data_IF_270017325825
#
_entry.id   IF_270017325825
#
_cell.length_a   1.000
_cell.length_b   1.000
_cell.length_c   1.000
_cell.angle_alpha   90.00
_cell.angle_beta   90.00
_cell.angle_gamma   90.00
#
_symmetry.space_group_name_H-M   'P 1'
#
loop_
_entity.id
_entity.type
_entity.pdbx_description
1 polymer ?
#
# COMPACT_ATOMS: atom_id res chain seq x y z
N UNK A 1 -4.10 3.06 23.02
CA UNK A 1 -3.89 3.95 22.09
C UNK A 1 -2.22 4.60 22.35
N UNK A 2 -1.37 5.03 21.68
CA UNK A 2 -0.27 5.81 22.57
C UNK A 2 -0.56 6.95 22.61
N UNK A 3 0.35 8.07 23.55
CA UNK A 3 0.20 9.30 24.14
C UNK A 3 0.24 10.24 22.92
N UNK A 4 1.24 9.84 22.24
CA UNK A 4 1.98 10.80 21.27
C UNK A 4 0.90 10.61 20.15
N UNK A 5 -0.02 9.58 19.85
CA UNK A 5 -1.32 9.34 18.62
C UNK A 5 -2.44 10.05 19.25
N UNK A 6 -2.67 10.12 20.72
CA UNK A 6 -3.91 10.57 21.48
C UNK A 6 -3.28 12.28 21.56
N UNK A 7 -2.56 12.54 21.51
CA UNK A 7 -1.82 14.22 21.27
C UNK A 7 -2.04 14.87 19.66
N UNK A 8 -1.67 14.03 19.18
CA UNK A 8 -1.86 14.42 17.80
C UNK A 8 -3.11 14.22 17.34
N UNK A 9 -4.18 12.87 17.43
CA UNK A 9 -5.59 12.98 17.33
C UNK A 9 -6.05 14.26 17.45
N UNK A 10 -5.99 15.18 18.75
CA UNK A 10 -6.85 16.00 19.32
C UNK A 10 -6.29 17.64 19.68
N UNK A 11 -4.88 17.31 18.70
CA UNK A 11 -4.18 18.71 18.53
C UNK A 11 -5.18 19.76 17.87
N UNK A 12 -5.84 19.75 16.80
CA UNK A 12 -6.76 20.80 16.35
C UNK A 12 -7.80 21.16 17.10
N UNK A 13 -8.36 19.89 18.36
CA UNK A 13 -9.26 20.80 19.18
C UNK A 13 -8.80 20.81 20.06
N UNK A 14 -7.46 20.83 20.46
CA UNK A 14 -6.85 21.63 21.98
C UNK A 14 -7.16 23.29 22.60
N UNK A 15 -7.65 23.87 23.33
CA UNK A 15 -7.14 24.95 23.78
C UNK A 15 -5.94 25.22 22.86
N UNK A 16 -5.70 27.24 23.27
CA UNK A 16 -4.35 27.20 22.21
C UNK A 16 -2.94 26.79 23.41
N UNK A 17 -3.19 27.28 24.76
CA UNK A 17 -2.37 27.14 25.88
C UNK A 17 -2.19 25.38 25.86
N UNK A 18 -3.12 24.67 25.53
CA UNK A 18 -2.76 23.38 25.32
C UNK A 18 -2.06 22.30 24.29
N UNK A 19 -2.09 23.14 23.13
CA UNK A 19 -1.82 22.65 21.63
C UNK A 19 -0.21 22.92 21.62
N UNK A 20 -0.29 24.31 22.12
CA UNK A 20 1.75 24.94 22.70
C UNK A 20 2.21 23.43 23.07
N UNK A 21 2.05 22.50 24.21
CA UNK A 21 2.18 21.78 24.96
C UNK A 21 2.01 20.71 24.31
N UNK A 22 1.07 20.24 23.45
CA UNK A 22 0.85 19.14 22.79
C UNK A 22 1.87 18.99 21.64
N UNK A 23 2.02 20.14 20.68
CA UNK A 23 2.94 20.09 19.81
C UNK A 23 4.43 19.81 20.24
N UNK A 24 4.94 20.70 20.98
CA UNK A 24 6.22 20.56 21.35
C UNK A 24 6.28 19.04 21.84
N UNK A 25 5.48 18.45 22.03
CA UNK A 25 5.97 17.17 22.53
C UNK A 25 5.70 15.99 21.36
N UNK A 26 5.19 16.31 20.64
CA UNK A 26 4.47 15.95 19.13
C UNK A 26 6.41 16.10 18.51
N UNK A 27 6.87 17.09 18.45
CA UNK A 27 7.63 17.82 17.62
C UNK A 27 9.00 17.38 18.36
N UNK A 28 9.42 17.08 19.52
CA UNK A 28 10.74 17.31 20.11
C UNK A 28 10.82 15.83 21.68
N UNK A 29 9.96 14.83 21.49
CA UNK A 29 9.59 14.15 22.34
C UNK A 29 10.62 13.43 23.47
N UNK A 30 12.14 13.22 22.44
CA UNK A 30 13.38 12.94 23.39
C UNK A 30 13.73 14.17 24.20
N UNK A 31 13.09 15.57 23.77
CA UNK A 31 14.05 16.69 24.17
C UNK A 31 13.04 16.72 25.47
N UNK A 32 11.52 16.42 25.47
CA UNK A 32 10.81 16.57 26.37
C UNK A 32 10.90 15.63 27.62
N UNK A 33 11.27 14.15 27.06
CA UNK A 33 11.99 13.40 28.08
C UNK A 33 13.02 13.87 29.08
N UNK A 34 13.80 14.43 28.61
CA UNK A 34 14.74 15.25 29.77
C UNK A 34 14.46 16.49 30.13
N UNK A 35 13.81 16.77 30.18
CA UNK A 35 12.85 17.79 31.02
C UNK A 35 12.35 17.58 31.82
N UNK A 36 12.01 18.91 32.85
CA UNK A 36 11.19 18.90 33.93
C UNK A 36 10.04 19.70 33.80
N UNK A 37 9.00 19.09 34.67
CA UNK A 37 7.67 20.28 34.39
C UNK A 37 8.34 21.86 34.32
N UNK A 38 8.82 22.09 34.91
CA UNK A 38 9.15 23.85 35.03
C UNK A 38 10.02 24.00 33.32
N UNK A 39 10.58 23.26 33.45
CA UNK A 39 11.59 23.57 31.95
C UNK A 39 10.84 23.18 30.94
N UNK A 40 9.75 22.48 30.89
CA UNK A 40 8.82 22.18 29.67
C UNK A 40 7.95 23.26 29.09
N UNK A 41 7.50 23.80 30.96
CA UNK A 41 6.75 25.57 30.47
C UNK A 41 7.66 26.19 30.25
N UNK A 42 8.73 26.53 30.34
CA UNK A 42 9.67 27.75 29.81
C UNK A 42 9.78 27.57 28.01
N UNK A 43 10.10 26.23 27.16
CA UNK A 43 9.84 25.74 25.81
C UNK A 43 8.76 26.19 25.43
N UNK A 44 8.11 26.13 26.49
CA UNK A 44 6.22 26.23 26.05
C UNK A 44 5.77 27.55 25.85
N UNK A 45 6.28 28.71 26.68
CA UNK A 45 6.22 29.89 26.89
C UNK A 45 4.42 29.54 27.94
N UNK A 46 4.34 28.55 28.65
CA UNK A 46 3.82 27.99 29.70
C UNK A 46 3.64 28.44 31.07
N UNK A 47 3.08 27.97 32.22
CA UNK A 47 3.34 28.08 33.75
C UNK A 47 3.55 26.57 33.98
N UNK A 48 3.93 25.76 35.61
CA UNK A 48 4.27 25.22 35.36
C UNK A 48 3.43 24.11 35.85
N UNK A 49 1.90 25.24 36.21
CA UNK A 49 0.61 24.57 36.94
C UNK A 49 0.12 24.05 35.30
N UNK A 50 0.55 24.96 34.35
CA UNK A 50 -0.73 24.64 33.10
C UNK A 50 -0.24 23.22 32.23
N UNK A 51 1.10 22.66 32.70
CA UNK A 51 1.85 21.39 32.27
C UNK A 51 1.37 20.38 32.89
N UNK A 52 1.10 20.70 34.43
CA UNK A 52 0.42 19.39 35.05
C UNK A 52 -0.79 20.01 34.94
N UNK A 53 -1.73 20.84 34.58
CA UNK A 53 -3.26 20.34 34.02
C UNK A 53 -3.20 19.84 32.64
N UNK A 54 -2.48 20.00 32.03
CA UNK A 54 -2.44 19.41 30.81
C UNK A 54 -2.11 17.71 30.71
N UNK A 55 -1.23 17.14 31.59
CA UNK A 55 -1.40 16.16 31.76
C UNK A 55 -2.18 15.13 32.28
N UNK A 56 -2.90 15.68 33.35
CA UNK A 56 -4.16 15.55 33.95
C UNK A 56 -5.44 15.57 33.23
N UNK A 57 -5.65 16.76 32.07
CA UNK A 57 -6.32 16.30 31.01
C UNK A 57 -6.55 15.12 30.22
N UNK A 58 -5.28 14.80 30.10
CA UNK A 58 -4.86 13.58 29.30
C UNK A 58 -5.18 11.82 30.42
N UNK A 59 -5.51 12.20 31.20
CA UNK A 59 -5.69 11.03 32.17
C UNK A 59 -4.91 10.44 32.57
N UNK A 60 -4.05 11.08 33.28
CA UNK A 60 -2.58 11.10 33.78
C UNK A 60 -2.43 11.69 35.31
N UNK A 61 -2.04 11.43 36.29
CA UNK A 61 -1.94 11.63 37.91
C UNK A 61 -1.42 13.17 37.81
N UNK A 62 -0.36 13.54 36.70
CA UNK A 62 0.66 14.46 36.54
C UNK A 62 1.75 13.97 35.61
N UNK A 63 2.45 15.19 35.60
CA UNK A 63 3.83 15.48 34.34
C UNK A 63 4.47 14.11 34.75
N UNK A 64 5.08 13.37 35.79
CA UNK A 64 5.87 12.41 35.76
C UNK A 64 5.31 11.06 35.32
N UNK A 65 3.78 10.86 35.63
CA UNK A 65 3.37 9.23 34.59
C UNK A 65 2.88 10.17 33.29
N UNK A 66 2.65 11.56 32.55
CA UNK A 66 2.51 11.38 31.20
C UNK A 66 3.84 11.08 31.02
N UNK A 67 5.24 11.28 31.42
CA UNK A 67 6.66 11.55 30.52
C UNK A 67 6.88 10.02 30.93
N UNK A 68 5.98 9.45 31.49
CA UNK A 68 6.50 7.81 31.81
C UNK A 68 6.03 7.38 30.34
N UNK A 69 4.49 7.87 30.64
CA UNK A 69 3.79 7.21 29.15
C UNK A 69 4.52 7.57 27.86
N UNK A 70 5.02 8.50 27.75
CA UNK A 70 5.64 9.67 26.57
C UNK A 70 6.92 8.37 26.25
N UNK A 71 7.69 8.24 27.00
CA UNK A 71 8.61 7.33 27.55
C UNK A 71 8.69 5.89 26.48
N UNK A 72 7.08 5.52 27.33
CA UNK A 72 6.95 3.78 27.18
C UNK A 72 6.73 4.60 25.17
N UNK A 73 5.72 5.30 24.91
CA UNK A 73 4.74 5.52 23.67
C UNK A 73 6.35 5.38 23.04
N UNK A 74 7.85 6.17 22.95
CA UNK A 74 8.58 6.80 22.54
C UNK A 74 9.09 5.18 22.07
N UNK A 75 9.25 3.87 23.39
CA UNK A 75 10.08 2.88 23.54
C UNK A 75 8.70 1.69 22.02
N UNK A 76 7.76 1.59 22.35
CA UNK A 76 6.73 1.60 21.39
C UNK A 76 6.46 2.23 20.20
N UNK A 77 7.18 2.85 19.88
CA UNK A 77 6.87 4.18 18.70
C UNK A 77 8.43 3.50 17.62
N UNK A 78 7.70 2.09 17.14
CA UNK A 78 8.17 1.42 16.13
C UNK A 78 9.54 1.95 15.40
N UNK A 79 10.42 1.95 16.37
CA UNK A 79 12.03 1.60 15.68
C UNK A 79 12.00 0.48 15.44
N UNK A 80 11.55 0.02 13.95
CA UNK A 80 11.57 -1.37 13.27
C UNK A 80 13.06 -2.08 14.53
N UNK A 81 12.35 -3.03 14.35
CA UNK A 81 12.88 -3.80 15.44
C UNK A 81 14.89 -3.85 15.57
N UNK A 82 15.59 -3.51 16.04
CA UNK A 82 16.93 -3.75 15.49
C UNK A 82 17.33 -5.35 15.33
N UNK A 83 17.22 -5.62 14.01
CA UNK A 83 16.31 -6.82 13.67
C UNK A 83 15.79 -7.56 13.78
N UNK A 84 14.98 -6.68 12.57
CA UNK A 84 13.81 -7.90 11.75
C UNK A 84 14.53 -9.13 12.05
N UNK A 85 13.34 -9.89 11.95
CA UNK A 85 13.22 -11.14 12.48
C UNK A 85 12.50 -11.91 11.42
N UNK A 86 13.72 -12.27 10.16
CA UNK A 86 13.04 -12.97 8.84
C UNK A 86 13.14 -14.34 9.57
N UNK A 87 12.05 -15.04 8.84
CA UNK A 87 12.14 -16.06 9.17
C UNK A 87 10.50 -16.74 8.91
N UNK A 88 10.66 -18.27 8.63
CA UNK A 88 8.71 -18.79 8.71
C UNK A 88 8.37 -18.63 10.24
N UNK A 89 6.79 -17.78 9.96
CA UNK A 89 5.94 -18.24 10.69
C UNK A 89 5.46 -19.45 11.60
N UNK A 90 6.43 -20.00 12.28
CA UNK A 90 5.89 -21.12 13.52
C UNK A 90 4.69 -21.46 14.00
N UNK A 91 3.98 -22.44 14.57
CA UNK A 91 2.67 -23.20 15.11
C UNK A 91 3.12 -22.77 17.07
N UNK A 92 4.36 -22.79 17.12
CA UNK A 92 5.19 -22.10 18.64
C UNK A 92 5.12 -20.51 18.68
N UNK A 93 5.12 -19.89 17.71
CA UNK A 93 5.64 -18.03 17.84
C UNK A 93 4.12 -17.33 18.28
N UNK A 94 5.05 -16.69 19.43
CA UNK A 94 4.22 -16.25 20.02
C UNK A 94 4.03 -14.36 19.45
N UNK A 95 2.65 -13.77 19.40
CA UNK A 95 2.16 -13.20 19.01
C UNK A 95 3.29 -11.96 18.20
N UNK A 96 3.98 -11.52 19.31
CA UNK A 96 5.15 -10.39 18.71
C UNK A 96 6.21 -10.96 18.09
N UNK A 97 6.23 -12.17 18.11
CA UNK A 97 7.41 -12.47 17.24
C UNK A 97 6.41 -12.81 15.71
N UNK A 98 5.46 -13.29 15.44
CA UNK A 98 4.05 -13.44 14.37
C UNK A 98 4.39 -12.04 13.94
N UNK A 99 4.13 -10.99 14.25
CA UNK A 99 3.88 -9.83 14.05
C UNK A 99 5.48 -8.95 13.29
N UNK A 100 6.36 -9.52 14.10
CA UNK A 100 7.61 -9.25 13.76
C UNK A 100 8.04 -9.87 12.64
N UNK A 101 8.13 -11.17 12.09
CA UNK A 101 7.95 -12.07 10.98
C UNK A 101 7.42 -11.46 10.00
N UNK A 102 6.14 -11.15 9.92
CA UNK A 102 5.01 -11.21 8.82
C UNK A 102 5.53 -9.47 8.85
N UNK A 103 5.73 -8.69 9.50
CA UNK A 103 5.90 -7.05 8.99
C UNK A 103 7.57 -7.48 8.21
N UNK A 104 8.32 -7.94 8.52
CA UNK A 104 10.18 -8.27 7.98
C UNK A 104 9.52 -8.51 6.79
N UNK A 105 8.42 -9.94 6.79
CA UNK A 105 8.66 -10.19 4.90
C UNK A 105 8.14 -9.58 4.32
N UNK A 106 7.04 -8.83 4.38
CA UNK A 106 6.39 -7.90 3.63
C UNK A 106 7.11 -6.83 2.90
N UNK A 107 7.97 -6.09 4.24
CA UNK A 107 8.47 -5.16 3.75
C UNK A 107 10.13 -5.65 2.93
N UNK A 108 10.45 -6.50 2.96
CA UNK A 108 11.41 -7.00 2.45
C UNK A 108 10.74 -7.79 1.28
N UNK A 109 9.94 -8.28 1.04
CA UNK A 109 9.17 -8.43 -0.32
C UNK A 109 9.12 -7.09 -1.02
N UNK A 110 8.16 -6.39 -0.42
CA UNK A 110 8.05 -4.68 -1.37
C UNK A 110 9.50 -4.17 -1.63
N UNK A 111 10.83 -4.07 -1.01
CA UNK A 111 11.79 -3.50 -1.10
C UNK A 111 12.53 -4.37 -2.48
N UNK A 112 12.58 -5.43 -2.04
CA UNK A 112 13.20 -6.62 -3.66
C UNK A 112 12.47 -6.05 -4.84
N UNK A 113 11.19 -6.38 -4.89
CA UNK A 113 10.32 -6.16 -6.11
C UNK A 113 10.49 -4.71 -6.75
N UNK A 114 10.46 -3.97 -5.84
CA UNK A 114 11.28 -2.44 -6.40
C UNK A 114 12.30 -2.40 -6.83
N UNK A 115 13.74 -3.00 -6.42
CA UNK A 115 15.17 -3.12 -6.80
C UNK A 115 14.97 -4.56 -8.26
N UNK A 116 14.30 -5.06 -8.34
CA UNK A 116 14.49 -5.73 -9.39
C UNK A 116 13.80 -5.71 -10.44
N UNK A 117 13.20 -4.43 -10.47
CA UNK A 117 12.08 -3.89 -11.88
C UNK A 117 12.84 -2.40 -11.88
N UNK A 118 13.48 -2.38 -13.28
CA UNK A 118 14.59 -1.06 -13.80
C UNK A 118 13.24 -0.56 -13.83
N UNK A 119 13.66 1.10 -14.22
CA UNK A 119 13.27 2.30 -14.31
C UNK A 119 12.86 2.21 -15.81
N UNK A 120 13.48 1.44 -16.70
CA UNK A 120 13.22 1.24 -18.33
C UNK A 120 12.23 0.29 -18.54
N UNK A 121 11.92 -0.51 -17.47
CA UNK A 121 10.59 -1.71 -17.71
C UNK A 121 9.39 -1.05 -17.24
N UNK A 122 9.63 -0.25 -16.34
CA UNK A 122 8.26 0.06 -15.99
C UNK A 122 8.18 1.42 -17.06
N UNK A 123 8.79 2.28 -17.20
CA UNK A 123 8.91 3.03 -18.52
C UNK A 123 7.37 2.52 -19.71
N UNK A 124 8.06 1.32 -20.55
CA UNK A 124 7.36 0.50 -21.48
C UNK A 124 6.12 0.21 -20.74
N UNK A 125 6.03 -0.28 -19.61
CA UNK A 125 4.69 -0.81 -18.99
C UNK A 125 3.81 0.45 -19.04
N UNK A 126 4.32 1.80 -18.76
CA UNK A 126 3.82 2.88 -18.27
C UNK A 126 3.13 3.78 -19.76
N UNK A 127 3.76 2.99 -21.14
CA UNK A 127 3.61 3.78 -21.94
C UNK A 127 2.34 3.19 -23.06
N UNK A 128 2.65 1.38 -22.77
CA UNK A 128 1.94 0.21 -23.06
C UNK A 128 0.62 0.23 -22.62
N UNK A 129 0.12 0.75 -21.17
CA UNK A 129 -0.87 1.37 -20.46
C UNK A 129 -1.65 2.52 -20.94
N UNK A 130 -0.69 3.67 -21.27
CA UNK A 130 -1.36 4.79 -21.82
C UNK A 130 -1.45 4.81 -23.05
N UNK A 131 -1.26 4.04 -23.99
CA UNK A 131 -1.80 4.07 -25.31
C UNK A 131 -2.57 2.61 -25.58
N UNK A 132 -2.94 1.91 -24.97
CA UNK A 132 -3.31 0.88 -24.75
C UNK A 132 -5.46 2.17 -24.84
N UNK A 133 -5.80 0.82 -26.05
CA UNK A 133 -7.35 1.93 -26.07
C UNK A 133 -8.16 0.80 -25.40
N UNK A 134 -7.72 -0.48 -25.18
CA UNK A 134 -8.63 -1.43 -23.85
C UNK A 134 -7.06 -1.90 -23.37
N UNK A 135 -7.58 -1.96 -21.70
CA UNK A 135 -6.89 -2.84 -20.89
C UNK A 135 -7.72 -3.72 -20.59
N UNK A 136 -7.10 -5.27 -20.55
CA UNK A 136 -7.79 -6.60 -20.02
C UNK A 136 -7.14 -7.01 -19.05
N UNK A 137 -7.54 -6.86 -17.29
CA UNK A 137 -6.68 -7.50 -16.48
C UNK A 137 -6.92 -8.73 -16.00
N UNK A 138 -6.06 -10.01 -15.77
CA UNK A 138 -5.63 -11.50 -16.31
C UNK A 138 -5.46 -11.87 -14.66
N UNK A 139 -6.07 -12.72 -14.13
CA UNK A 139 -5.23 -13.13 -12.90
C UNK A 139 -6.44 -14.35 -12.51
N UNK A 140 -5.95 -15.32 -11.58
CA UNK A 140 -6.97 -15.96 -10.83
C UNK A 140 -6.36 -15.97 -8.96
N UNK A 141 -7.59 -16.49 -8.39
CA UNK A 141 -6.93 -16.49 -7.01
C UNK A 141 -6.83 -15.16 -6.76
N UNK A 142 -5.76 -14.85 -6.01
CA UNK A 142 -4.79 -13.57 -5.33
C UNK A 142 -4.81 -12.56 -5.73
N UNK A 143 -4.15 -13.15 -6.85
CA UNK A 143 -3.91 -12.28 -8.47
C UNK A 143 -4.95 -11.10 -9.07
N UNK A 144 -6.63 -12.35 -8.77
CA UNK A 144 -7.73 -11.62 -9.03
C UNK A 144 -7.82 -10.66 -8.75
N UNK A 145 -7.56 -10.98 -6.88
CA UNK A 145 -7.79 -9.58 -6.28
C UNK A 145 -7.04 -8.17 -6.62
N UNK A 146 -5.54 -8.25 -6.75
CA UNK A 146 -4.89 -7.47 -7.19
C UNK A 146 -4.93 -6.76 -8.50
N UNK A 147 -6.01 -7.65 -9.26
CA UNK A 147 -6.18 -7.01 -10.95
C UNK A 147 -7.67 -6.47 -10.69
N UNK A 148 -8.29 -6.91 -9.58
CA UNK A 148 -9.82 -5.87 -9.70
C UNK A 148 -9.52 -4.51 -8.42
N UNK A 149 -8.57 -4.58 -7.73
CA UNK A 149 -8.26 -3.33 -7.28
C UNK A 149 -7.24 -2.20 -8.14
N UNK A 150 -6.54 -2.80 -9.17
CA UNK A 150 -5.93 -2.24 -10.27
C UNK A 150 -6.52 -1.20 -11.20
N UNK A 151 -7.86 -2.41 -11.48
CA UNK A 151 -8.81 -2.11 -12.69
C UNK A 151 -9.82 -1.25 -11.76
N UNK A 152 -9.86 -0.89 -10.76
CA UNK A 152 -10.64 0.26 -10.20
C UNK A 152 -10.05 1.39 -10.68
N UNK A 153 -8.65 1.45 -9.81
CA UNK A 153 -7.52 2.80 -10.32
C UNK A 153 -7.81 3.28 -11.91
N UNK A 154 -7.53 2.05 -12.69
CA UNK A 154 -7.50 2.79 -13.93
C UNK A 154 -8.68 3.32 -14.59
N UNK A 155 -10.24 2.91 -14.19
CA UNK A 155 -10.80 3.34 -14.65
C UNK A 155 -11.50 4.75 -13.89
N UNK A 156 -10.69 4.58 -12.82
CA UNK A 156 -10.53 6.25 -11.83
C UNK A 156 -9.63 7.59 -12.85
N UNK A 157 -9.18 6.71 -13.40
CA UNK A 157 -8.25 8.03 -15.28
C UNK A 157 -8.52 7.59 -15.91
N UNK A 158 -10.11 7.30 -16.14
CA UNK A 158 -11.16 7.11 -17.27
C UNK A 158 -10.60 6.18 -18.46
N UNK A 159 -9.76 5.01 -17.95
CA UNK A 159 -9.26 3.85 -18.78
C UNK A 159 -10.27 3.24 -19.35
N UNK A 160 -10.61 2.51 -20.22
CA UNK A 160 -11.64 1.41 -20.63
C UNK A 160 -10.90 0.16 -20.22
N UNK A 161 -11.06 -0.82 -19.30
CA UNK A 161 -10.54 -1.56 -18.20
C UNK A 161 -11.90 -3.02 -18.67
N UNK A 162 -11.11 -4.10 -18.82
CA UNK A 162 -12.11 -5.35 -18.87
C UNK A 162 -11.49 -5.90 -17.97
N UNK A 163 -12.30 -6.63 -16.60
CA UNK A 163 -11.47 -7.45 -15.10
C UNK A 163 -12.51 -8.16 -14.87
N UNK A 164 -12.90 -9.89 -14.84
CA UNK A 164 -13.43 -10.51 -14.38
C UNK A 164 -13.14 -11.80 -13.59
N UNK A 165 -13.16 -12.21 -12.40
CA UNK A 165 -12.62 -13.33 -11.69
C UNK A 165 -13.00 -14.39 -12.14
N UNK A 166 -13.72 -15.16 -12.84
CA UNK A 166 -14.11 -15.60 -13.39
C UNK A 166 -13.19 -15.96 -14.99
N UNK A 167 -12.18 -17.33 -15.14
CA UNK A 167 -11.88 -17.19 -16.23
C UNK A 167 -12.17 -17.51 -17.13
N UNK A 168 -13.40 -18.11 -17.99
CA UNK A 168 -13.67 -18.51 -18.85
C UNK A 168 -14.45 -16.73 -19.31
N UNK A 169 -14.77 -16.04 -18.65
CA UNK A 169 -15.05 -14.52 -19.10
C UNK A 169 -13.72 -13.93 -19.19
N UNK A 170 -12.36 -13.68 -18.94
CA UNK A 170 -11.42 -13.55 -19.04
C UNK A 170 -10.76 -14.01 -20.44
N UNK A 171 -11.25 -15.36 -20.70
CA UNK A 171 -10.46 -15.91 -22.06
C UNK A 171 -11.58 -15.56 -23.27
N UNK A 172 -13.02 -15.02 -22.83
CA UNK A 172 -13.95 -14.46 -23.34
C UNK A 172 -13.48 -13.07 -24.06
N UNK A 173 -12.62 -12.00 -23.09
CA UNK A 173 -12.87 -11.24 -23.54
C UNK A 173 -11.18 -10.65 -24.18
N UNK A 174 -9.96 -11.70 -23.59
CA UNK A 174 -9.12 -11.73 -24.33
C UNK A 174 -9.67 -12.49 -25.94
N UNK A 175 -9.96 -13.32 -26.33
CA UNK A 175 -10.88 -13.12 -27.79
C UNK A 175 -11.17 -11.94 -28.80
N UNK A 176 -11.37 -11.08 -27.66
CA UNK A 176 -11.78 -9.69 -29.00
C UNK A 176 -11.09 -9.07 -28.99
N UNK A 177 -9.64 -9.11 -28.02
CA UNK A 177 -8.36 -8.46 -28.10
C UNK A 177 -7.68 -7.69 -29.46
N UNK A 178 -7.28 -6.96 -29.85
CA UNK A 178 -6.54 -6.82 -31.07
C UNK A 178 -5.17 -5.54 -30.65
N UNK A 179 -4.51 -5.32 -32.46
CA UNK A 179 -3.63 -4.86 -31.50
C UNK A 179 -3.13 -3.37 -30.72
N UNK A 180 -4.05 -2.52 -30.34
CA UNK A 180 -4.25 -1.20 -30.18
C UNK A 180 -4.41 -1.67 -28.47
N UNK A 181 -4.98 -2.77 -27.83
CA UNK A 181 -5.40 -3.46 -26.48
C UNK A 181 -4.46 -3.79 -25.89
N UNK A 182 -4.23 -4.04 -24.29
CA UNK A 182 -3.44 -4.31 -23.65
C UNK A 182 -3.80 -5.98 -23.23
N UNK A 183 -3.06 -6.99 -22.91
CA UNK A 183 -3.76 -7.15 -22.14
C UNK A 183 -2.39 -7.55 -21.01
N UNK A 184 -2.97 -7.73 -19.28
CA UNK A 184 -1.82 -7.34 -17.91
C UNK A 184 -2.34 -8.42 -17.65
N UNK A 185 -1.26 -9.19 -17.35
CA UNK A 185 -1.92 -10.69 -16.92
C UNK A 185 -0.87 -10.59 -15.46
N UNK A 186 -1.41 -11.20 -14.76
CA UNK A 186 -0.81 -11.34 -12.83
C UNK A 186 -0.39 -12.55 -12.49
N UNK A 187 0.24 -13.44 -12.61
CA UNK A 187 0.69 -14.26 -12.04
C UNK A 187 1.67 -14.91 -11.30
N UNK A 188 2.28 -14.81 -9.77
CA UNK A 188 3.66 -14.78 -9.12
C UNK A 188 3.97 -15.91 -10.00
N UNK A 189 3.48 -17.38 -9.90
CA UNK A 189 4.21 -18.53 -10.07
C UNK A 189 4.22 -18.05 -11.82
N UNK A 190 4.05 -17.51 -12.67
CA UNK A 190 4.32 -17.70 -13.70
C UNK A 190 3.25 -19.09 -14.78
N UNK A 191 2.73 -19.68 -14.33
CA UNK A 191 2.64 -21.06 -14.42
C UNK A 191 1.19 -21.39 -14.17
N UNK A 192 0.21 -20.28 -13.53
CA UNK A 192 -1.45 -20.87 -14.02
C UNK A 192 -1.54 -20.46 -15.24
N UNK A 193 -2.37 -22.00 -15.32
CA UNK A 193 -2.23 -22.74 -16.95
C UNK A 193 -3.82 -21.50 -17.25
N UNK A 194 -4.74 -20.95 -16.51
CA UNK A 194 -5.73 -20.08 -16.79
C UNK A 194 -4.96 -18.96 -17.48
N UNK A 195 -4.21 -17.74 -16.66
CA UNK A 195 -3.27 -17.07 -17.02
C UNK A 195 -2.64 -17.48 -18.14
N UNK A 196 -1.82 -18.06 -18.16
CA UNK A 196 -0.92 -18.59 -19.34
C UNK A 196 -1.96 -18.62 -20.36
N UNK A 197 -3.01 -19.39 -20.71
CA UNK A 197 -3.65 -19.66 -22.02
C UNK A 197 -4.70 -18.03 -22.16
N UNK A 198 -5.30 -17.63 -21.52
CA UNK A 198 -5.17 -16.37 -21.86
C UNK A 198 -4.20 -15.29 -22.28
N UNK A 199 -3.11 -15.26 -21.88
CA UNK A 199 -1.97 -14.44 -22.44
C UNK A 199 -1.43 -14.96 -23.82
N UNK A 200 -1.65 -15.90 -24.14
CA UNK A 200 -0.90 -16.83 -25.22
C UNK A 200 -1.91 -16.26 -26.33
N UNK A 201 -3.10 -16.32 -26.24
CA UNK A 201 -4.16 -15.74 -27.02
C UNK A 201 -4.70 -14.76 -27.15
N UNK A 202 -4.41 -13.41 -26.29
CA UNK A 202 -3.85 -12.20 -26.10
C UNK A 202 -2.81 -11.90 -27.15
N UNK A 203 -1.52 -13.01 -27.26
CA UNK A 203 -0.12 -12.28 -27.89
C UNK A 203 -0.20 -13.04 -29.38
N UNK A 204 -1.37 -14.26 -29.49
CA UNK A 204 -2.26 -14.21 -30.75
C UNK A 204 -2.79 -13.10 -32.16
N UNK A 205 -3.72 -12.24 -31.09
CA UNK A 205 -4.23 -11.57 -31.53
C UNK A 205 -3.50 -10.08 -31.41
N UNK A 206 -2.18 -10.46 -31.14
CA UNK A 206 -1.75 -8.94 -31.57
C UNK A 206 -1.53 -7.98 -30.59
N UNK A 207 -2.08 -7.95 -29.06
CA UNK A 207 -2.53 -7.29 -28.33
C UNK A 207 -1.21 -7.32 -27.42
N UNK A 208 -0.81 -6.31 -26.60
CA UNK A 208 0.41 -5.96 -25.95
C UNK A 208 0.32 -6.71 -24.95
N UNK A 209 1.65 -7.47 -24.67
CA UNK A 209 1.12 -8.29 -23.19
C UNK A 209 2.14 -7.82 -22.25
N UNK A 210 1.67 -7.26 -20.69
CA UNK A 210 2.69 -7.08 -20.30
C UNK A 210 2.15 -8.68 -18.80
N UNK A 211 3.78 -8.64 -18.38
CA UNK A 211 3.42 -10.21 -17.51
C UNK A 211 3.92 -9.32 -16.31
N UNK A 212 3.11 -9.90 -14.85
CA UNK A 212 3.78 -9.66 -13.69
C UNK A 212 3.60 -10.94 -12.87
N UNK A 213 5.24 -10.80 -12.75
CA UNK A 213 5.40 -12.27 -12.37
C UNK A 213 6.57 -12.84 -11.11
N UNK A 214 6.95 -13.72 -11.30
CA UNK A 214 8.29 -13.84 -10.66
C UNK A 214 9.35 -13.79 -11.23
N UNK A 215 10.60 -13.58 -10.27
CA UNK A 215 11.85 -13.54 -11.16
C UNK A 215 12.23 -15.02 -11.59
N UNK A 216 11.51 -16.26 -11.51
CA UNK A 216 12.21 -17.43 -12.26
C UNK A 216 12.10 -17.40 -13.68
N UNK A 217 12.34 -17.71 -14.47
CA UNK A 217 12.13 -18.41 -15.84
C UNK A 217 10.35 -18.82 -15.57
N UNK A 218 9.88 -18.82 -16.47
CA UNK A 218 8.52 -18.98 -16.29
C UNK A 218 7.73 -18.56 -17.63
N UNK A 219 6.88 -19.69 -18.00
CA UNK A 219 5.98 -19.88 -19.15
C UNK A 219 5.18 -18.36 -19.50
N UNK A 220 4.75 -17.75 -18.71
CA UNK A 220 3.83 -16.45 -18.45
C UNK A 220 4.97 -15.54 -19.23
N UNK A 221 6.05 -14.88 -18.59
CA UNK A 221 7.46 -14.39 -18.98
C UNK A 221 7.71 -14.73 -20.68
N UNK A 222 7.81 -15.88 -20.85
CA UNK A 222 8.50 -15.81 -22.17
C UNK A 222 7.08 -15.33 -23.16
N UNK A 223 6.02 -15.54 -23.19
CA UNK A 223 4.99 -15.10 -23.86
C UNK A 223 4.60 -13.62 -23.78
N UNK A 224 5.35 -12.69 -22.98
CA UNK A 224 4.74 -11.58 -22.55
C UNK A 224 6.06 -10.52 -23.69
N UNK A 225 5.22 -9.53 -23.74
CA UNK A 225 6.39 -8.25 -24.53
C UNK A 225 6.81 -7.24 -23.28
N UNK A 226 6.47 -7.25 -22.09
CA UNK A 226 7.06 -6.78 -20.96
C UNK A 226 6.46 -7.46 -19.77
N UNK A 227 7.76 -7.64 -19.38
CA UNK A 227 7.73 -7.97 -18.03
C UNK A 227 8.00 -7.95 -16.57
N UNK A 228 7.26 -7.10 -15.63
CA UNK A 228 7.49 -6.77 -15.09
C UNK A 228 7.63 -8.00 -13.42
N UNK A 229 8.39 -8.08 -12.50
CA UNK A 229 8.99 -8.86 -11.65
C UNK A 229 8.48 -8.45 -10.41
N UNK A 230 7.31 -9.72 -9.36
CA UNK A 230 7.19 -9.37 -7.80
C UNK A 230 8.02 -10.28 -7.22
N UNK A 231 8.27 -10.62 -6.11
CA UNK A 231 9.51 -10.59 -5.27
C UNK A 231 8.57 -11.36 -3.87
N UNK A 232 8.27 -12.68 -3.38
CA UNK A 232 7.74 -13.65 -2.73
C UNK A 232 8.51 -14.57 -1.69
N UNK A 233 8.10 -15.11 -0.47
CA UNK A 233 8.46 -15.28 0.19
C UNK A 233 8.13 -16.84 -0.47
N UNK A 234 9.12 -17.31 -1.31
CA UNK A 234 8.98 -18.73 -1.89
C UNK A 234 9.07 -20.08 -0.89
N UNK A 235 9.42 -20.22 0.17
CA UNK A 235 9.52 -21.35 0.60
C UNK A 235 8.63 -21.77 1.89
N UNK A 236 7.32 -20.81 1.46
CA UNK A 236 6.09 -20.59 2.96
C UNK A 236 4.90 -20.59 2.19
N UNK A 237 4.67 -22.25 1.77
CA UNK A 237 3.03 -21.54 0.98
C UNK A 237 1.82 -20.97 1.68
N UNK A 238 2.04 -20.48 2.90
CA UNK A 238 1.20 -19.93 3.67
C UNK A 238 1.27 -18.02 3.52
N UNK A 239 2.52 -17.61 3.56
CA UNK A 239 3.24 -16.55 3.44
C UNK A 239 3.51 -16.08 2.16
N UNK A 240 3.67 -17.19 0.71
CA UNK A 240 4.48 -16.72 -0.35
C UNK A 240 3.14 -15.84 -0.96
N UNK A 241 1.87 -16.40 -0.85
CA UNK A 241 0.74 -15.84 -1.44
C UNK A 241 0.29 -14.43 -1.13
N UNK A 242 0.51 -14.05 0.49
CA UNK A 242 0.28 -12.71 1.38
C UNK A 242 1.49 -11.99 1.02
N UNK A 243 2.74 -12.04 0.54
CA UNK A 243 3.80 -11.25 0.43
C UNK A 243 4.12 -10.81 -1.11
N UNK A 244 3.73 -11.98 -2.22
CA UNK A 244 3.57 -12.17 -3.46
C UNK A 244 2.51 -11.12 -3.59
N UNK A 245 1.28 -10.78 -3.44
CA UNK A 245 -0.34 -10.17 -3.04
C UNK A 245 0.09 -8.58 -3.00
N UNK A 246 0.94 -8.34 -1.89
CA UNK A 246 1.23 -6.95 -1.26
C UNK A 246 2.44 -6.45 -2.20
N UNK A 247 3.43 -6.93 -2.73
CA UNK A 247 4.26 -6.65 -3.45
C UNK A 247 3.67 -6.78 -5.19
N UNK A 248 2.63 -7.17 -5.79
CA UNK A 248 1.79 -6.76 -6.99
C UNK A 248 1.11 -5.65 -6.86
N UNK A 249 0.18 -5.33 -5.36
CA UNK A 249 -0.63 -4.17 -5.08
C UNK A 249 0.31 -3.00 -4.96
N UNK A 250 1.99 -2.82 -4.31
CA UNK A 250 2.63 -2.27 -4.36
C UNK A 250 2.65 -1.95 -5.74
N UNK A 251 3.32 -2.41 -6.68
CA UNK A 251 4.12 -2.45 -8.10
C UNK A 251 2.92 -1.79 -8.85
N UNK A 252 1.66 -2.42 -8.64
CA UNK A 252 0.31 -1.60 -9.36
C UNK A 252 -0.09 0.05 -8.76
N UNK A 253 0.10 -0.05 -7.31
CA UNK A 253 0.05 1.64 -6.74
C UNK A 253 0.99 2.17 -7.62
N UNK A 254 2.47 1.93 -7.57
CA UNK A 254 3.35 3.03 -8.31
C UNK A 254 3.02 3.43 -9.36
N UNK A 255 2.62 1.98 -10.58
CA UNK A 255 2.23 2.19 -11.90
C UNK A 255 1.07 2.99 -11.89
N UNK A 256 0.20 2.83 -10.86
CA UNK A 256 -0.97 3.93 -10.74
C UNK A 256 -0.44 5.61 -10.53
N UNK A 257 0.45 5.50 -9.71
CA UNK A 257 0.74 7.24 -8.93
C UNK A 257 1.34 7.83 -10.58
N UNK A 258 2.60 6.57 -11.36
CA UNK A 258 3.22 7.44 -12.35
C UNK A 258 2.19 7.95 -13.56
N UNK A 259 0.95 6.72 -13.83
CA UNK A 259 -0.05 7.41 -14.88
C UNK A 259 -0.37 8.44 -14.31
N UNK A 260 -0.61 8.85 -13.17
CA UNK A 260 -1.81 9.97 -12.77
C UNK A 260 -0.52 11.48 -13.14
N UNK A 261 0.98 10.77 -12.56
CA UNK A 261 1.67 12.09 -13.23
C UNK A 261 2.01 12.81 -14.94
N UNK A 262 1.49 11.48 -15.51
CA UNK A 262 2.06 11.90 -17.00
C UNK A 262 0.64 12.39 -17.31
N UNK A 263 -0.53 12.09 -17.05
CA UNK A 263 -1.82 12.66 -17.23
C UNK A 263 -2.51 14.36 -16.78
N UNK A 264 -1.90 14.94 -17.68
CA UNK A 264 -2.80 15.96 -17.07
C UNK A 264 -3.69 16.50 -16.06
N UNK A 265 -4.93 15.79 -16.73
CA UNK A 265 -5.94 16.09 -16.59
C UNK A 265 -6.94 14.75 -15.24
N UNK A 266 -6.03 14.04 -15.03
CA UNK A 266 -5.95 12.81 -14.20
C UNK A 266 -6.69 13.40 -12.99
N UNK A 267 -6.52 14.12 -11.83
CA UNK A 267 -7.20 14.66 -10.72
C UNK A 267 -9.05 15.00 -11.52
N UNK A 268 -8.91 15.43 -12.64
CA UNK A 268 -10.31 15.58 -12.60
C UNK A 268 -11.08 14.19 -13.14
N UNK A 269 -10.79 13.64 -13.82
CA UNK A 269 -10.80 12.20 -14.11
C UNK A 269 -11.23 11.48 -12.59
N UNK A 270 -10.36 11.53 -11.61
CA UNK A 270 -10.47 10.80 -10.30
C UNK A 270 -11.84 11.86 -9.38
N UNK A 271 -11.76 13.11 -9.86
CA UNK A 271 -13.23 14.05 -9.12
C UNK A 271 -14.18 13.50 -9.72
N UNK A 272 -14.25 13.75 -10.69
CA UNK A 272 -15.96 13.23 -11.55
C UNK A 272 -16.02 11.41 -11.25
N UNK A 273 -15.22 10.78 -11.16
CA UNK A 273 -15.55 9.10 -10.43
C UNK A 273 -16.04 9.22 -9.10
N UNK A 274 -15.21 10.36 -8.26
CA UNK A 274 -15.85 10.43 -6.46
C UNK A 274 -17.26 11.25 -6.47
N UNK A 275 -17.18 12.06 -7.46
CA UNK A 275 -18.52 12.94 -7.63
C UNK A 275 -19.59 11.67 -8.65
N UNK A 276 -19.46 11.05 -9.13
CA UNK A 276 -20.21 10.15 -9.78
C UNK A 276 -20.66 9.05 -8.90
N UNK A 277 -20.15 8.53 -7.83
CA UNK A 277 -20.39 7.67 -6.76
C UNK A 277 -20.96 8.07 -5.59
N UNK A 278 -20.77 9.67 -4.98
CA UNK A 278 -21.30 10.12 -4.18
C UNK A 278 -22.99 10.25 -4.04
N UNK A 279 -23.61 10.16 -5.33
CA UNK A 279 -25.06 10.07 -4.90
C UNK A 279 -25.77 8.63 -4.48
N UNK A 280 -24.34 7.43 -4.53
CA UNK A 280 -24.64 6.35 -3.52
C UNK A 280 -24.90 6.73 -2.05
N UNK A 281 -23.97 7.58 -1.88
CA UNK A 281 -24.02 7.79 0.21
C UNK A 281 -25.26 8.54 0.48
N UNK A 282 -26.05 9.52 -0.75
CA UNK A 282 -26.95 9.87 0.02
C UNK A 282 -28.41 9.55 0.36
N UNK A 283 -28.61 9.67 1.62
CA UNK A 283 -29.78 8.70 2.21
C UNK A 283 -30.42 9.33 1.34
N UNK A 284 -32.06 8.28 1.34
CA UNK A 284 -32.65 9.15 0.69
C UNK A 284 -33.48 9.77 1.87
N UNK A 285 -33.94 10.57 1.77
CA UNK A 285 -34.86 11.98 2.72
C UNK A 285 -36.31 10.87 2.46
N UNK A 286 -36.68 10.36 3.23
CA UNK A 286 -38.27 9.79 3.33
C UNK A 286 -38.80 10.50 4.25
#
# INVERSE_FOLDING_TARGET
MSILKKISAQLENMAPADRQIGQFIIDNPDQMLRLSSAALAAETGRSQSSVVKFSQKLGYAGYQEMKLAVSEAKAQEWQAPAGMIHGTIEVGDGYLTILQKLLGSKMQAMQQTISVNNEADIEKALEALHDARRIHLAGVGASSLVARDFSYKLMKLGRNVLHDSDSHVQMANASTLGPDDLLFALSYSGASIETLRIAELASQRQATVVAVTGLQDNLLARVADICLHTVGDEDRVRSSAITARDAQLMLTDLLFILLVQRQPDANDYVHNSETAVSVLKAKRLS
#
